data_IF_010100171151
#
_entry.id   IF_010100171151
#
_cell.length_a   1.000
_cell.length_b   1.000
_cell.length_c   1.000
_cell.angle_alpha   90.00
_cell.angle_beta   90.00
_cell.angle_gamma   90.00
#
_symmetry.space_group_name_H-M   'P 1'
#
loop_
_entity.id
_entity.type
_entity.pdbx_description
1 polymer ?
#
# COMPACT_ATOMS: atom_id res chain seq x y z
N UNK A 1 2.38 -17.53 -16.40
CA UNK A 1 0.93 -16.59 -16.16
C UNK A 1 0.55 -17.29 -14.53
N UNK A 2 1.52 -16.78 -13.86
CA UNK A 2 0.69 -16.97 -12.33
C UNK A 2 0.69 -15.47 -11.64
N UNK A 3 1.11 -14.04 -12.08
CA UNK A 3 1.09 -12.96 -11.64
C UNK A 3 -0.65 -12.52 -11.45
N UNK A 4 -1.07 -12.63 -11.84
CA UNK A 4 -3.03 -11.47 -11.72
C UNK A 4 -3.38 -12.29 -11.02
N UNK A 5 -3.50 -13.29 -10.26
CA UNK A 5 -4.35 -13.93 -9.08
C UNK A 5 -3.45 -13.59 -8.02
N UNK A 6 -2.45 -13.53 -7.51
CA UNK A 6 -1.59 -13.06 -6.23
C UNK A 6 -1.43 -11.50 -6.45
N UNK A 7 -1.70 -10.98 -7.18
CA UNK A 7 -1.98 -9.46 -7.34
C UNK A 7 -3.29 -8.66 -6.26
N UNK A 8 -4.22 -9.91 -7.47
CA UNK A 8 -6.21 -9.64 -6.36
C UNK A 8 -5.67 -10.06 -4.94
N UNK A 9 -5.46 -11.57 -4.74
CA UNK A 9 -5.33 -11.88 -3.56
C UNK A 9 -4.52 -11.19 -2.31
N UNK A 10 -4.24 -10.32 -2.64
CA UNK A 10 -2.84 -9.82 -1.58
C UNK A 10 -4.12 -8.43 -1.43
N UNK A 11 -4.47 -7.80 -2.63
CA UNK A 11 -5.23 -6.85 -2.52
C UNK A 11 -6.48 -6.99 -1.60
N UNK A 12 -7.13 -7.73 -1.91
CA UNK A 12 -8.58 -8.32 -1.74
C UNK A 12 -8.41 -8.23 0.47
N UNK A 13 -6.90 -9.00 0.27
CA UNK A 13 -6.50 -8.91 1.98
C UNK A 13 -5.94 -7.91 2.59
N UNK A 14 -5.64 -6.83 2.11
CA UNK A 14 -5.36 -5.46 2.38
C UNK A 14 -6.89 -4.86 2.55
N UNK A 15 -7.52 -4.75 1.40
CA UNK A 15 -9.34 -4.23 1.28
C UNK A 15 -9.60 -4.78 2.81
N UNK A 16 -10.08 -6.35 2.92
CA UNK A 16 -10.68 -6.72 4.10
C UNK A 16 -10.01 -6.06 5.19
N UNK A 17 -9.15 -5.56 5.90
CA UNK A 17 -8.86 -4.96 7.10
C UNK A 17 -8.68 -3.44 6.83
N UNK A 18 -9.10 -2.81 5.66
CA UNK A 18 -9.42 -1.37 5.84
C UNK A 18 -10.75 -1.39 5.89
N UNK A 19 -11.53 -2.18 5.43
CA UNK A 19 -13.49 -1.82 5.25
C UNK A 19 -14.27 -3.01 6.32
N UNK A 20 -13.64 -3.75 7.30
CA UNK A 20 -14.60 -4.70 8.08
C UNK A 20 -14.01 -3.78 9.37
N UNK A 21 -15.02 -2.10 9.54
CA UNK A 21 -16.09 -1.61 10.54
C UNK A 21 -17.19 -1.86 10.49
N UNK A 22 -17.80 -2.72 10.21
CA UNK A 22 -19.43 -3.22 10.34
C UNK A 22 -19.60 -4.86 10.53
N UNK A 23 -20.04 -5.35 11.54
CA UNK A 23 -21.10 -4.72 12.57
C UNK A 23 -20.78 -5.17 14.17
N UNK A 24 -20.77 -4.60 15.37
CA UNK A 24 -21.37 -4.52 16.55
C UNK A 24 -22.27 -4.39 16.33
N UNK A 25 -23.32 -5.30 16.46
CA UNK A 25 -24.57 -5.54 17.21
C UNK A 25 -25.14 -6.94 17.87
N UNK A 26 -24.36 -6.96 19.04
CA UNK A 26 -25.07 -7.97 19.54
C UNK A 26 -24.37 -8.98 20.16
N UNK A 27 -23.37 -9.13 21.01
CA UNK A 27 -23.26 -10.24 21.62
C UNK A 27 -22.51 -9.75 23.27
N UNK A 28 -23.61 -9.38 24.51
CA UNK A 28 -22.50 -9.23 25.75
C UNK A 28 -22.05 -10.49 26.31
N UNK A 29 -20.77 -10.57 26.46
CA UNK A 29 -20.29 -11.00 27.41
C UNK A 29 -19.33 -10.04 27.99
N UNK A 30 -18.97 -9.82 29.34
CA UNK A 30 -18.17 -9.05 30.13
C UNK A 30 -16.68 -10.43 30.78
N UNK A 31 -15.84 -9.71 30.01
CA UNK A 31 -14.66 -10.71 30.76
C UNK A 31 -13.40 -10.35 29.68
N UNK A 32 -12.57 -9.25 30.42
CA UNK A 32 -11.35 -8.75 30.40
C UNK A 32 -10.61 -9.54 28.85
N UNK A 33 -10.58 -8.77 27.64
CA UNK A 33 -9.88 -8.65 26.37
C UNK A 33 -9.78 -7.07 25.72
N UNK A 34 -10.12 -6.16 26.50
CA UNK A 34 -10.04 -4.77 26.05
C UNK A 34 -8.82 -4.37 25.70
N UNK A 35 -7.73 -4.57 26.50
CA UNK A 35 -6.34 -3.96 26.68
C UNK A 35 -5.05 -5.12 26.27
N UNK A 36 -5.33 -6.19 25.39
CA UNK A 36 -3.91 -7.09 24.78
C UNK A 36 -4.08 -6.77 23.33
N UNK A 37 -4.76 -6.14 22.36
CA UNK A 37 -4.35 -5.60 21.45
C UNK A 37 -4.89 -4.20 20.78
N UNK A 38 -3.57 -3.23 21.13
CA UNK A 38 -3.92 -1.69 20.88
C UNK A 38 -4.08 -2.12 19.33
N UNK A 39 -4.63 -1.31 18.29
CA UNK A 39 -4.78 -1.50 17.12
C UNK A 39 -3.33 -1.09 16.59
N UNK A 40 -2.73 -2.30 16.23
CA UNK A 40 -1.48 -2.36 15.65
C UNK A 40 -1.04 -0.92 14.70
N UNK A 41 -0.11 -0.37 14.51
CA UNK A 41 -0.29 0.66 13.39
C UNK A 41 -0.86 -0.27 12.11
N UNK A 42 -1.08 -0.20 11.25
CA UNK A 42 -1.61 -0.94 10.20
C UNK A 42 -0.06 -1.50 9.87
N UNK A 43 0.42 -3.33 10.18
CA UNK A 43 1.18 -3.44 9.40
C UNK A 43 1.53 -3.58 8.11
N UNK A 44 2.17 -2.44 7.86
CA UNK A 44 2.79 -1.76 6.63
C UNK A 44 2.62 -2.84 5.56
N UNK A 45 1.83 -2.82 4.46
CA UNK A 45 2.12 -3.91 3.52
C UNK A 45 2.62 -4.54 2.89
N UNK A 46 3.51 -5.83 3.24
CA UNK A 46 4.61 -6.60 2.57
C UNK A 46 4.54 -6.54 1.34
N UNK A 47 4.68 -5.67 0.51
CA UNK A 47 4.82 -5.83 -0.99
C UNK A 47 6.44 -6.11 -1.80
N UNK A 48 7.32 -6.60 -1.15
CA UNK A 48 8.60 -6.55 -1.34
C UNK A 48 8.49 -7.65 -2.58
N UNK A 49 9.20 -6.94 -3.67
CA UNK A 49 9.60 -7.61 -4.95
C UNK A 49 7.56 -7.48 -5.76
N UNK A 50 6.82 -6.85 -5.21
CA UNK A 50 5.76 -7.27 -5.96
C UNK A 50 5.86 -7.14 -7.49
N UNK A 51 5.02 -7.36 -8.47
CA UNK A 51 5.02 -7.01 -9.48
C UNK A 51 3.57 -5.91 -9.88
N UNK A 52 3.90 -4.60 -9.80
CA UNK A 52 2.92 -3.69 -9.89
C UNK A 52 2.83 -2.71 -11.00
N UNK A 53 3.58 -3.33 -12.43
CA UNK A 53 3.49 -2.82 -13.08
C UNK A 53 1.72 -2.14 -13.89
N UNK A 54 1.77 -1.02 -14.25
CA UNK A 54 0.17 -0.58 -14.13
C UNK A 54 -0.48 -0.21 -13.13
N UNK A 55 -0.55 0.13 -12.04
CA UNK A 55 -1.15 -0.85 -10.93
C UNK A 55 -2.28 0.76 -10.61
N UNK A 56 -3.35 1.05 -10.33
CA UNK A 56 -3.95 1.98 -9.83
C UNK A 56 -4.29 1.73 -8.23
N UNK A 57 -3.39 2.39 -8.09
CA UNK A 57 -2.90 2.71 -6.39
C UNK A 57 -3.36 4.00 -6.29
N UNK A 58 -4.02 5.08 -6.38
CA UNK A 58 -4.23 6.29 -6.36
C UNK A 58 -5.35 6.34 -4.53
N UNK A 59 -5.33 7.37 -3.67
CA UNK A 59 -5.33 7.65 -2.83
C UNK A 59 -5.77 6.36 -1.81
N UNK A 60 -4.38 5.00 -2.25
CA UNK A 60 -4.07 4.11 -1.28
C UNK A 60 -2.90 4.63 0.12
N UNK A 61 -3.38 3.98 0.98
CA UNK A 61 -2.38 4.18 2.48
C UNK A 61 -1.76 3.00 2.26
N UNK A 62 -0.29 3.59 1.91
CA UNK A 62 0.87 2.65 1.71
C UNK A 62 1.66 2.74 3.12
N UNK A 63 1.52 3.63 4.22
CA UNK A 63 2.20 4.14 5.66
C UNK A 63 3.18 3.17 5.98
N UNK A 64 3.84 3.14 5.96
CA UNK A 64 5.38 1.54 6.45
C UNK A 64 5.47 0.53 5.47
N UNK A 65 4.83 0.41 4.28
CA UNK A 65 4.28 -0.65 3.34
C UNK A 65 6.51 -0.92 3.41
N UNK A 66 6.44 -2.35 2.66
CA UNK A 66 7.87 -2.97 2.33
C UNK A 66 7.58 -3.12 1.00
N UNK A 67 8.06 -2.45 -0.16
CA UNK A 67 8.29 -2.03 -1.48
C UNK A 67 9.75 -2.38 -2.04
N UNK A 68 10.10 -2.67 -0.89
CA UNK A 68 11.76 -3.19 -1.74
C UNK A 68 11.59 -4.07 -2.98
N UNK A 69 12.56 -3.49 -3.69
CA UNK A 69 12.52 -4.36 -5.09
C UNK A 69 10.90 -4.74 -5.76
N UNK A 70 9.85 -3.68 -4.98
CA UNK A 70 8.69 -3.63 -6.18
C UNK A 70 9.11 -3.04 -7.82
N UNK A 71 8.49 -3.52 -8.78
CA UNK A 71 8.67 -2.91 -9.77
C UNK A 71 7.01 -2.44 -9.90
N UNK A 72 7.00 -1.23 -10.15
CA UNK A 72 5.64 0.15 -9.85
C UNK A 72 5.91 1.07 -11.50
N UNK A 73 6.46 0.03 -12.26
CA UNK A 73 6.85 0.63 -13.88
C UNK A 73 5.23 0.87 -14.35
N UNK A 74 4.85 2.24 -14.51
CA UNK A 74 3.45 2.69 -15.32
C UNK A 74 2.04 2.57 -14.20
N UNK A 75 2.57 2.66 -12.88
CA UNK A 75 1.28 2.38 -11.68
C UNK A 75 1.15 4.14 -11.24
N UNK A 76 -0.29 4.36 -10.99
CA UNK A 76 -0.79 5.71 -10.78
C UNK A 76 -0.94 5.65 -8.92
N UNK A 77 0.11 6.55 -8.62
CA UNK A 77 -0.11 6.56 -7.03
C UNK A 77 -0.67 8.16 -7.00
N UNK A 78 -0.92 8.75 -7.20
CA UNK A 78 -1.92 10.18 -7.21
C UNK A 78 -2.58 10.05 -5.51
N UNK A 79 -2.09 10.78 -5.02
CA UNK A 79 -2.82 11.02 -3.74
C UNK A 79 -2.32 9.66 -2.57
N UNK A 80 -1.58 8.74 -2.61
CA UNK A 80 -0.90 7.47 -2.19
C UNK A 80 -0.25 8.56 -1.08
N UNK A 81 -0.20 7.53 0.11
CA UNK A 81 0.34 7.93 1.09
C UNK A 81 1.57 6.98 1.64
N UNK A 82 2.74 7.35 1.34
CA UNK A 82 4.27 6.46 1.40
C UNK A 82 5.03 6.68 2.60
N UNK A 83 4.13 7.52 3.57
CA UNK A 83 5.16 8.16 4.24
C UNK A 83 5.30 6.76 5.72
N UNK A 84 6.88 6.58 6.02
CA UNK A 84 7.73 5.67 6.00
C UNK A 84 8.04 4.05 5.28
N UNK A 85 7.08 4.26 4.21
CA UNK A 85 7.20 3.32 3.22
C UNK A 85 8.97 2.59 2.98
N UNK A 86 9.14 1.28 2.96
CA UNK A 86 10.54 0.97 2.73
C UNK A 86 10.67 0.63 0.96
N UNK A 87 11.55 1.62 0.41
CA UNK A 87 11.40 1.28 -0.73
C UNK A 87 13.04 1.59 -1.70
N UNK A 88 13.63 0.27 -0.85
CA UNK A 88 14.89 0.05 -1.56
C UNK A 88 15.07 -1.11 -2.87
N UNK A 89 15.53 -0.57 -3.71
CA UNK A 89 15.67 -1.10 -5.18
C UNK A 89 14.29 -0.94 -6.04
N UNK A 90 13.29 -0.14 -6.22
CA UNK A 90 11.93 0.39 -6.57
C UNK A 90 12.72 0.46 -8.08
N UNK A 91 11.81 -0.06 -9.17
CA UNK A 91 11.64 0.78 -10.29
C UNK A 91 10.31 1.46 -10.40
N UNK A 92 10.78 2.43 -10.70
CA UNK A 92 10.05 3.87 -10.87
C UNK A 92 9.38 3.99 -12.37
N UNK A 93 9.92 3.38 -13.28
CA UNK A 93 9.75 3.84 -14.90
C UNK A 93 8.10 3.96 -15.67
N UNK A 94 8.04 5.45 -15.83
CA UNK A 94 6.46 5.65 -15.97
C UNK A 94 5.88 5.70 -14.85
N UNK A 95 6.22 5.61 -14.04
CA UNK A 95 5.15 6.23 -12.60
C UNK A 95 4.45 7.62 -12.45
N UNK A 96 3.20 7.55 -12.33
CA UNK A 96 2.97 8.36 -11.45
C UNK A 96 2.92 8.96 -10.24
N UNK A 97 4.17 9.42 -10.38
CA UNK A 97 4.18 9.93 -8.65
C UNK A 97 3.23 10.47 -7.49
N UNK A 98 3.55 10.71 -6.43
CA UNK A 98 2.21 10.41 -5.09
C UNK A 98 1.96 12.49 -5.17
N UNK A 99 2.14 13.35 -5.79
CA UNK A 99 1.71 14.49 -6.28
C UNK A 99 1.65 14.91 -7.92
N UNK A 100 1.62 13.79 -8.66
CA UNK A 100 1.23 13.51 -9.58
C UNK A 100 1.96 14.33 -10.61
N UNK A 101 3.44 14.06 -10.43
CA UNK A 101 4.38 14.05 -11.17
C UNK A 101 4.96 13.07 -11.99
N UNK A 102 5.70 12.80 -13.35
CA UNK A 102 6.32 11.93 -13.54
C UNK A 102 7.47 11.05 -13.57
N UNK A 103 7.98 10.38 -12.69
CA UNK A 103 8.89 10.16 -12.51
C UNK A 103 10.36 10.21 -13.75
N UNK A 104 9.98 9.70 -14.47
CA UNK A 104 10.84 9.92 -15.82
C UNK A 104 11.10 11.17 -15.82
N UNK A 105 10.34 11.98 -15.40
CA UNK A 105 10.78 13.59 -15.50
C UNK A 105 11.74 13.78 -14.64
N UNK A 106 11.50 13.53 -13.53
CA UNK A 106 12.49 12.99 -12.06
C UNK A 106 13.32 12.39 -12.07
N UNK A 107 14.58 12.03 -13.00
CA UNK A 107 15.71 10.94 -12.96
C UNK A 107 14.99 10.22 -13.13
N UNK A 108 14.13 8.96 -13.18
CA UNK A 108 13.99 8.29 -13.01
C UNK A 108 13.12 7.52 -11.40
N UNK A 109 12.84 8.37 -10.66
CA UNK A 109 12.24 8.15 -8.96
C UNK A 109 11.28 8.62 -8.86
N UNK A 110 10.62 8.67 -7.86
CA UNK A 110 9.58 9.40 -6.63
C UNK A 110 9.84 10.36 -5.90
N UNK A 111 11.21 10.11 -5.24
CA UNK A 111 11.44 9.97 -3.93
C UNK A 111 11.66 11.39 -3.40
N UNK A 112 11.69 12.54 -4.40
CA UNK A 112 11.13 13.86 -3.72
C UNK A 112 9.70 14.19 -3.99
N UNK A 113 8.67 13.37 -4.83
CA UNK A 113 7.45 13.67 -4.99
C UNK A 113 6.45 12.84 -3.96
N UNK A 114 6.86 12.07 -3.00
CA UNK A 114 6.38 11.47 -1.83
C UNK A 114 4.73 11.76 -1.15
N UNK A 115 5.16 13.40 -1.15
CA UNK A 115 4.56 13.71 -0.35
C UNK A 115 3.05 14.39 -1.74
N UNK A 116 1.60 14.32 -0.79
CA UNK A 116 0.82 14.96 -1.70
C UNK A 116 0.73 16.21 -1.92
#
# INVERSE_FOLDING_TARGET
MANHEALKATFERALRRVFLATIVSGAGIVGFAWAANPPSPPAGADLRNARLIGAQLRDVDLRGAKLDGADLTGADLRGADLTGASMIQVTWSNTICPDGTLSDADGGTCQGHLQP
#
